data_IF_635166891670
#
_entry.id   IF_635166891670
#
_cell.length_a   1.000
_cell.length_b   1.000
_cell.length_c   1.000
_cell.angle_alpha   90.00
_cell.angle_beta   90.00
_cell.angle_gamma   90.00
#
_symmetry.space_group_name_H-M   'P 1'
#
loop_
_entity.id
_entity.type
_entity.pdbx_description
1 polymer ?
#
# COMPACT_ATOMS: atom_id res chain seq x y z
N UNK A 1 -8.98 -4.27 -20.59
CA UNK A 1 -8.41 -3.30 -20.33
C UNK A 1 -6.80 -3.33 -20.25
N UNK A 2 -5.99 -2.68 -21.52
CA UNK A 2 -4.79 -2.55 -21.31
C UNK A 2 -3.83 -2.50 -20.59
N UNK A 3 -3.12 -3.32 -19.99
CA UNK A 3 -2.05 -2.92 -19.29
C UNK A 3 -1.17 -2.28 -19.35
N UNK A 4 -0.15 -1.61 -18.19
CA UNK A 4 0.66 -0.68 -17.88
C UNK A 4 1.87 -1.12 -18.87
N UNK A 5 2.31 -1.90 -18.90
CA UNK A 5 3.25 -2.72 -20.04
C UNK A 5 3.06 -2.41 -21.21
N UNK A 6 1.61 -2.51 -21.87
CA UNK A 6 1.44 -2.95 -23.48
C UNK A 6 0.80 -1.26 -23.50
N UNK A 7 0.79 -0.31 -22.00
CA UNK A 7 0.55 1.10 -22.87
C UNK A 7 1.81 1.48 -23.41
N UNK A 8 2.68 1.14 -22.53
CA UNK A 8 4.23 1.96 -23.06
C UNK A 8 4.87 1.02 -24.15
N UNK A 9 4.54 -0.31 -24.25
CA UNK A 9 4.78 -0.86 -25.88
C UNK A 9 4.07 -0.16 -26.77
N UNK A 10 2.76 0.27 -26.86
CA UNK A 10 2.18 1.24 -27.93
C UNK A 10 2.68 2.41 -27.92
N UNK A 11 2.98 3.12 -26.84
CA UNK A 11 3.78 4.65 -27.27
C UNK A 11 4.87 4.12 -27.77
N UNK A 12 6.17 3.43 -27.48
CA UNK A 12 7.19 3.44 -27.92
C UNK A 12 7.08 2.85 -29.31
N UNK A 13 6.27 2.12 -29.73
CA UNK A 13 6.03 1.75 -31.15
C UNK A 13 5.21 3.31 -32.39
N UNK A 14 4.40 3.46 -31.47
CA UNK A 14 3.79 4.79 -32.56
C UNK A 14 4.56 6.05 -32.23
N UNK A 15 6.14 5.96 -31.19
CA UNK A 15 6.89 7.16 -31.63
C UNK A 15 7.93 6.79 -32.34
N UNK A 16 8.22 5.45 -32.99
CA UNK A 16 8.90 4.40 -33.62
C UNK A 16 8.08 5.22 -35.18
N UNK A 17 7.41 4.16 -35.36
CA UNK A 17 6.65 4.08 -36.35
C UNK A 17 5.47 5.18 -37.29
N UNK A 18 4.70 5.65 -36.38
CA UNK A 18 3.72 5.86 -36.27
C UNK A 18 2.49 5.27 -37.58
N UNK A 19 2.37 3.98 -37.41
CA UNK A 19 1.50 3.13 -38.42
C UNK A 19 0.18 2.56 -37.07
N UNK A 20 -0.78 2.61 -36.82
CA UNK A 20 -1.63 2.14 -36.50
C UNK A 20 -1.98 0.81 -36.46
N UNK A 21 -2.25 0.84 -37.98
CA UNK A 21 -2.28 -1.10 -38.27
C UNK A 21 -1.36 -2.07 -38.02
N UNK A 22 0.18 -1.32 -37.92
CA UNK A 22 1.34 -2.19 -37.53
C UNK A 22 1.47 -2.25 -36.44
N UNK A 23 1.41 -1.63 -35.02
CA UNK A 23 0.89 -1.69 -33.85
C UNK A 23 -0.24 -2.68 -33.25
N UNK A 24 -1.41 -3.01 -33.92
CA UNK A 24 -2.75 -3.70 -33.72
C UNK A 24 -1.92 -4.93 -34.23
N UNK A 25 -1.05 -4.70 -35.41
CA UNK A 25 -0.81 -6.90 -35.76
C UNK A 25 0.29 -7.25 -34.54
N UNK A 26 1.49 -6.08 -34.49
CA UNK A 26 2.26 -6.70 -33.40
C UNK A 26 1.90 -6.79 -31.95
N UNK A 27 0.77 -6.00 -31.51
CA UNK A 27 0.76 -5.88 -30.42
C UNK A 27 -0.73 -6.56 -30.23
N UNK A 28 -1.59 -7.78 -31.26
CA UNK A 28 -2.41 -8.54 -30.96
C UNK A 28 -3.98 -8.09 -30.78
N UNK A 29 -3.98 -6.13 -30.97
CA UNK A 29 -5.12 -5.93 -30.22
C UNK A 29 -5.77 -4.82 -31.69
N UNK A 30 -7.36 -4.90 -31.27
CA UNK A 30 -7.82 -4.40 -32.31
C UNK A 30 -7.60 -3.34 -32.50
N UNK A 31 -7.17 -2.70 -33.38
CA UNK A 31 -7.33 -1.44 -33.75
C UNK A 31 -7.48 -0.42 -33.48
N UNK A 32 -9.34 -0.39 -33.22
CA UNK A 32 -9.80 0.38 -32.34
C UNK A 32 -9.47 1.08 -31.10
N UNK A 33 -8.87 -0.17 -30.89
CA UNK A 33 -8.18 0.12 -29.08
C UNK A 33 -6.81 0.54 -29.20
N UNK A 34 -6.21 0.13 -30.61
CA UNK A 34 -5.13 0.68 -30.60
C UNK A 34 -4.94 2.29 -31.21
N UNK A 35 -6.01 2.94 -31.85
CA UNK A 35 -6.29 3.83 -31.88
C UNK A 35 -6.55 4.66 -31.18
N UNK A 36 -7.54 4.51 -30.07
CA UNK A 36 -8.17 5.09 -28.92
C UNK A 36 -6.77 5.54 -27.75
N UNK A 37 -5.93 4.64 -27.55
CA UNK A 37 -4.80 4.03 -26.67
C UNK A 37 -4.19 5.50 -27.84
N UNK A 38 -3.91 5.56 -29.00
CA UNK A 38 -2.60 6.68 -29.30
C UNK A 38 -3.48 8.43 -29.44
N UNK A 39 -4.81 8.02 -29.41
CA UNK A 39 -5.49 9.66 -29.39
C UNK A 39 -5.42 10.21 -27.70
N UNK A 40 -5.29 9.07 -27.14
CA UNK A 40 -5.01 9.41 -25.42
C UNK A 40 -3.61 9.97 -25.33
N UNK A 41 -2.62 9.39 -26.22
CA UNK A 41 -0.98 9.53 -26.44
C UNK A 41 -0.66 10.66 -26.48
N UNK A 42 -1.42 11.35 -27.69
CA UNK A 42 -1.48 12.49 -28.57
C UNK A 42 -1.60 13.65 -27.41
N UNK A 43 -2.81 13.16 -26.39
CA UNK A 43 -3.28 14.21 -25.74
C UNK A 43 -2.56 14.42 -24.34
N UNK A 44 -1.54 13.86 -23.84
CA UNK A 44 -0.75 14.00 -23.13
C UNK A 44 -0.90 13.07 -22.16
N UNK A 45 -2.76 12.14 -21.84
CA UNK A 45 -2.72 11.52 -20.91
C UNK A 45 -1.95 11.04 -20.37
N UNK A 46 -1.37 11.03 -19.08
CA UNK A 46 -0.73 9.24 -18.42
C UNK A 46 -1.94 8.39 -18.32
N UNK A 47 -1.34 7.10 -18.66
CA UNK A 47 -1.75 5.51 -18.63
C UNK A 47 -3.18 5.86 -17.43
N UNK A 48 -4.31 5.40 -17.56
CA UNK A 48 -5.73 6.04 -16.95
C UNK A 48 -5.60 4.62 -15.89
N UNK A 49 -4.92 5.19 -14.81
CA UNK A 49 -5.08 4.52 -12.89
C UNK A 49 -6.61 3.99 -13.08
N UNK A 50 -6.53 2.66 -12.80
CA UNK A 50 -7.91 2.15 -12.62
C UNK A 50 -8.45 2.96 -11.40
N UNK A 51 -9.44 3.57 -10.75
CA UNK A 51 -10.06 4.23 -9.89
C UNK A 51 -10.24 2.49 -9.32
N UNK A 52 -9.79 3.04 -8.02
CA UNK A 52 -10.11 1.30 -7.06
C UNK A 52 -11.76 1.92 -6.92
N UNK A 53 -12.78 0.42 -7.23
CA UNK A 53 -13.80 0.47 -6.76
C UNK A 53 -14.16 0.76 -5.53
N UNK A 54 -15.19 1.58 -5.42
CA UNK A 54 -15.66 2.38 -4.39
C UNK A 54 -16.05 1.15 -3.61
N UNK A 55 -15.33 1.36 -2.47
CA UNK A 55 -16.39 -0.05 -1.11
C UNK A 55 -17.53 0.83 -0.15
N UNK A 56 -18.47 0.13 0.00
CA UNK A 56 -19.31 0.68 1.00
C UNK A 56 -18.79 1.50 1.86
N UNK A 57 -17.67 1.39 2.65
CA UNK A 57 -16.88 2.14 3.72
C UNK A 57 -16.49 2.93 3.34
N UNK A 58 -16.57 3.60 2.07
CA UNK A 58 -15.62 4.72 1.89
C UNK A 58 -16.74 5.44 2.47
N UNK A 59 -17.69 5.77 1.77
CA UNK A 59 -19.13 6.42 2.44
C UNK A 59 -19.18 6.74 3.92
N UNK A 60 -18.52 6.24 4.51
CA UNK A 60 -18.49 6.14 6.39
C UNK A 60 -17.16 6.19 6.66
N UNK A 61 -16.44 6.84 5.71
CA UNK A 61 -15.03 7.48 6.68
C UNK A 61 -14.71 8.05 7.59
N UNK A 62 -15.57 9.04 7.59
CA UNK A 62 -15.51 10.28 8.41
C UNK A 62 -16.10 9.52 9.47
N UNK A 63 -17.33 9.10 9.46
CA UNK A 63 -17.41 8.51 11.16
C UNK A 63 -16.67 7.37 11.51
N UNK A 64 -15.90 6.46 10.66
CA UNK A 64 -15.19 5.44 11.44
C UNK A 64 -13.94 5.99 11.72
N UNK A 65 -13.26 7.42 11.26
CA UNK A 65 -12.31 7.88 11.81
C UNK A 65 -12.29 8.74 13.66
N UNK A 66 -14.05 9.12 13.17
CA UNK A 66 -14.01 10.00 14.58
C UNK A 66 -14.68 8.65 15.54
N UNK A 67 -15.04 8.09 15.63
CA UNK A 67 -15.13 6.51 16.34
C UNK A 67 -13.67 6.15 16.37
N UNK A 68 -12.77 6.19 15.74
CA UNK A 68 -11.16 5.29 16.01
C UNK A 68 -10.41 6.70 16.87
N UNK A 69 -10.47 7.79 16.89
CA UNK A 69 -10.39 9.04 17.50
C UNK A 69 -11.02 8.98 19.01
N UNK A 70 -11.93 8.55 19.50
CA UNK A 70 -13.00 8.33 20.69
C UNK A 70 -12.39 6.88 21.15
N UNK A 71 -11.36 6.30 20.19
CA UNK A 71 -10.71 4.87 21.21
C UNK A 71 -11.56 3.56 21.44
N UNK A 72 -12.82 3.74 20.24
CA UNK A 72 -14.10 2.59 19.84
C UNK A 72 -13.30 0.92 19.39
N UNK A 73 -13.53 0.46 20.05
CA UNK A 73 -12.98 -1.16 19.54
C UNK A 73 -13.81 -1.62 17.88
N UNK A 74 -13.27 -2.14 17.43
CA UNK A 74 -13.21 -2.76 15.96
C UNK A 74 -14.48 -3.53 16.27
N UNK A 75 -15.04 -3.88 17.10
CA UNK A 75 -16.27 -4.93 17.42
C UNK A 75 -17.57 -3.49 17.68
N UNK A 76 -17.11 -2.67 18.21
CA UNK A 76 -18.15 -1.37 18.58
C UNK A 76 -18.34 -0.15 17.66
N UNK A 77 -17.48 -0.42 17.01
CA UNK A 77 -17.58 0.13 15.28
C UNK A 77 -18.56 -0.55 14.68
N UNK A 78 -18.22 -2.04 14.73
CA UNK A 78 -19.18 -3.00 13.93
C UNK A 78 -20.47 -3.21 14.41
N UNK A 79 -20.79 -2.91 15.49
CA UNK A 79 -22.35 -2.70 16.10
C UNK A 79 -23.06 -1.28 15.68
N UNK A 80 -22.09 -0.28 15.87
CA UNK A 80 -22.32 0.73 15.24
C UNK A 80 -23.17 1.27 13.62
N UNK A 81 -22.20 0.46 13.36
CA UNK A 81 -22.54 0.21 11.47
C UNK A 81 -23.49 -0.56 11.17
N UNK A 82 -24.03 -1.83 12.11
CA UNK A 82 -25.21 -2.14 12.71
C UNK A 82 -26.34 -1.31 12.03
N UNK A 83 -26.18 -0.65 13.29
CA UNK A 83 -27.47 -0.08 13.52
C UNK A 83 -27.79 0.82 12.87
N UNK A 84 -26.91 1.36 12.28
CA UNK A 84 -27.47 2.46 10.70
C UNK A 84 -27.78 1.96 9.57
N UNK A 85 -28.08 0.67 9.80
CA UNK A 85 -28.51 -0.48 8.40
C UNK A 85 -27.28 -0.85 7.74
N UNK A 86 -26.14 -0.04 8.27
CA UNK A 86 -25.27 -1.15 7.20
C UNK A 86 -24.77 -2.58 7.25
N UNK A 87 -25.44 -3.59 6.13
CA UNK A 87 -24.89 -4.53 6.28
C UNK A 87 -23.63 -5.26 5.63
N UNK A 88 -22.71 -5.54 6.57
CA UNK A 88 -21.14 -5.47 6.10
C UNK A 88 -21.04 -6.35 7.39
N UNK A 89 -19.53 -7.48 7.03
CA UNK A 89 -19.15 -8.27 8.27
C UNK A 89 -18.09 -7.94 8.75
N UNK A 90 -18.17 -8.20 10.19
CA UNK A 90 -17.00 -7.33 10.56
C UNK A 90 -15.68 -8.02 10.49
N UNK A 91 -14.95 -8.99 9.14
CA UNK A 91 -13.59 -8.80 9.02
C UNK A 91 -13.57 -7.80 8.13
N UNK A 92 -14.49 -7.15 7.35
CA UNK A 92 -14.44 -6.55 6.05
C UNK A 92 -13.92 -4.91 6.93
N UNK A 93 -14.73 -4.44 7.83
CA UNK A 93 -14.51 -3.32 8.85
C UNK A 93 -12.96 -3.37 9.85
N UNK A 94 -12.84 -4.94 10.37
CA UNK A 94 -11.29 -5.09 11.05
C UNK A 94 -10.35 -4.61 9.96
N UNK A 95 -10.33 -5.04 8.44
CA UNK A 95 -9.52 -5.07 7.75
C UNK A 95 -9.73 -3.28 7.12
N UNK A 96 -10.75 -2.79 7.32
CA UNK A 96 -10.46 -1.11 7.11
C UNK A 96 -9.88 -0.36 7.85
N UNK A 97 -10.24 -0.78 9.35
CA UNK A 97 -9.38 0.13 10.49
C UNK A 97 -7.95 -0.39 10.65
N UNK A 98 -7.45 -1.34 9.96
CA UNK A 98 -5.94 -1.92 9.84
C UNK A 98 -5.34 -1.33 8.89
N UNK A 99 -6.01 -0.53 7.50
CA UNK A 99 -5.67 -0.31 6.63
C UNK A 99 -5.63 1.81 7.32
N UNK A 100 -6.14 2.06 7.73
CA UNK A 100 -6.39 3.31 8.65
C UNK A 100 -5.18 3.62 9.58
N UNK A 101 -4.97 2.84 10.56
CA UNK A 101 -4.49 2.82 11.82
C UNK A 101 -3.04 2.71 10.96
N UNK A 102 -2.40 1.25 9.95
CA UNK A 102 -1.11 1.67 9.75
C UNK A 102 -0.23 2.59 9.04
N UNK A 103 -0.85 4.06 9.68
CA UNK A 103 0.03 5.38 8.93
C UNK A 103 0.70 5.75 9.97
N UNK A 104 0.38 5.31 11.48
CA UNK A 104 1.65 5.66 12.15
C UNK A 104 2.76 5.25 11.78
N UNK A 105 3.93 5.79 11.75
CA UNK A 105 5.79 5.78 11.78
C UNK A 105 6.01 5.40 13.16
N UNK A 106 5.78 4.18 13.55
CA UNK A 106 6.71 2.90 14.39
C UNK A 106 8.44 3.44 14.32
N UNK A 107 8.95 4.31 13.81
CA UNK A 107 9.85 5.08 14.44
C UNK A 107 9.78 6.56 14.93
N UNK A 108 10.15 6.94 16.07
CA UNK A 108 10.64 8.21 16.41
C UNK A 108 12.10 8.28 16.38
N UNK A 109 12.27 9.16 15.80
CA UNK A 109 13.52 9.84 15.16
C UNK A 109 14.10 10.54 16.55
N UNK A 110 15.47 9.67 17.09
CA UNK A 110 15.65 10.63 18.42
C UNK A 110 16.91 11.36 17.51
N UNK A 111 16.93 12.89 18.19
CA UNK A 111 18.17 13.70 17.56
C UNK A 111 18.76 14.19 18.87
N UNK A 112 19.83 13.65 18.88
CA UNK A 112 20.85 14.32 19.90
C UNK A 112 22.55 14.69 19.09
N UNK A 113 23.00 15.60 20.19
CA UNK A 113 24.23 15.88 20.06
C UNK A 113 25.47 15.00 19.78
N UNK A 114 26.48 14.97 19.22
CA UNK A 114 27.20 14.25 19.62
C UNK A 114 27.91 14.31 21.12
N UNK A 115 28.25 13.02 21.84
CA UNK A 115 28.27 13.07 23.10
C UNK A 115 27.85 13.36 24.56
N UNK A 116 26.55 13.59 24.41
CA UNK A 116 25.05 13.81 25.42
C UNK A 116 24.83 12.43 25.87
N UNK A 117 24.70 11.73 24.84
CA UNK A 117 24.04 10.51 25.09
C UNK A 117 24.68 9.20 24.50
N UNK A 118 25.12 8.00 24.53
CA UNK A 118 25.37 6.96 24.46
C UNK A 118 24.22 6.23 24.14
N UNK A 119 24.40 5.42 23.17
CA UNK A 119 23.09 4.44 22.90
C UNK A 119 23.59 3.26 23.14
N UNK A 120 23.12 2.12 23.87
CA UNK A 120 23.58 0.83 24.49
C UNK A 120 22.44 -0.22 23.40
N UNK A 121 23.35 -0.95 22.73
CA UNK A 121 22.52 -1.84 21.72
C UNK A 121 22.66 -3.27 23.02
N UNK A 122 21.56 -3.87 23.18
CA UNK A 122 21.20 -5.09 23.70
C UNK A 122 21.06 -6.36 22.41
N UNK A 123 22.10 -7.24 22.51
CA UNK A 123 22.31 -8.54 21.01
C UNK A 123 21.71 -9.62 22.01
N UNK A 124 21.34 -10.88 21.32
CA UNK A 124 21.45 -12.03 21.60
C UNK A 124 22.10 -12.89 21.21
N UNK A 125 23.20 -13.50 21.43
CA UNK A 125 24.16 -14.30 20.53
C UNK A 125 24.06 -15.91 20.38
N UNK A 126 23.13 -15.87 21.48
CA UNK A 126 22.92 -17.89 21.19
C UNK A 126 23.06 -17.86 22.57
N UNK A 127 23.36 -19.51 22.44
CA UNK A 127 23.81 -20.42 23.82
C UNK A 127 25.14 -20.53 23.38
N UNK A 128 26.27 -20.16 24.73
CA UNK A 128 27.67 -20.21 24.82
C UNK A 128 27.62 -21.14 25.87
N UNK A 129 29.07 -21.52 26.07
CA UNK A 129 29.68 -22.62 27.33
C UNK A 129 30.36 -21.75 27.92
N UNK A 130 29.85 -21.24 29.03
CA UNK A 130 30.19 -20.59 30.53
C UNK A 130 30.60 -21.47 31.54
N UNK A 131 31.71 -22.18 32.03
CA UNK A 131 32.07 -22.37 33.00
C UNK A 131 31.71 -24.03 32.65
N UNK A 132 31.50 -25.00 31.71
CA UNK A 132 31.52 -26.20 31.19
C UNK A 132 29.69 -25.93 31.17
N UNK A 133 28.77 -25.21 31.50
CA UNK A 133 27.35 -25.47 30.80
C UNK A 133 26.85 -24.25 29.57
N UNK A 134 26.00 -24.98 29.29
CA UNK A 134 25.43 -23.43 28.36
C UNK A 134 24.86 -23.09 28.69
N UNK A 135 24.92 -21.51 28.58
CA UNK A 135 24.04 -20.59 28.92
C UNK A 135 23.66 -19.26 28.20
N UNK A 136 22.65 -18.98 28.17
CA UNK A 136 22.44 -17.77 27.46
C UNK A 136 23.30 -16.81 27.71
N UNK A 137 23.79 -15.94 26.43
CA UNK A 137 24.92 -15.03 26.12
C UNK A 137 23.91 -13.63 25.66
N UNK A 138 23.83 -13.02 26.20
CA UNK A 138 23.76 -11.66 25.64
C UNK A 138 24.63 -10.56 25.55
N UNK A 139 24.89 -9.87 24.30
CA UNK A 139 26.11 -8.81 24.11
C UNK A 139 25.71 -7.22 24.23
N UNK A 140 26.57 -5.85 24.65
CA UNK A 140 26.23 -5.35 24.79
C UNK A 140 27.00 -4.31 24.05
N UNK A 141 26.50 -3.53 23.05
CA UNK A 141 27.12 -2.65 21.62
C UNK A 141 27.00 -1.23 22.35
N UNK A 142 27.74 -0.57 22.70
CA UNK A 142 27.97 0.88 22.85
C UNK A 142 28.30 2.10 21.54
#
# INVERSE_FOLDING_TARGET
MIGVAMYITIKSLWERHRNKSMIARLTGHDWKTVAKKIKEIEAGKEYPKKKPHPRIMDFHKEQILEWLEDNLSGVRIHEKMQEKGVKIGYSTVKDYICRIKKRENIFIRMHTLPGKEAQVDFGYLGYTLYKGKKSKTRVNRL
#
